data_IF_548686967200
#
_entry.id   IF_548686967200
#
_cell.length_a   1.000
_cell.length_b   1.000
_cell.length_c   1.000
_cell.angle_alpha   90.00
_cell.angle_beta   90.00
_cell.angle_gamma   90.00
#
_symmetry.space_group_name_H-M   'P 1'
#
loop_
_entity.id
_entity.type
_entity.pdbx_description
1 polymer ?
#
# COMPACT_ATOMS: atom_id res chain seq x y z
N UNK A 1 -4.98 -31.92 -24.32
CA UNK A 1 -5.06 -30.68 -23.46
C UNK A 1 -3.65 -30.75 -22.37
N UNK A 2 -3.28 -29.31 -22.45
CA UNK A 2 -2.58 -29.13 -20.99
C UNK A 2 -1.22 -28.97 -21.60
N UNK A 3 -0.39 -27.94 -22.33
CA UNK A 3 0.22 -26.85 -21.80
C UNK A 3 0.39 -25.66 -21.52
N UNK A 4 -0.06 -25.22 -21.02
CA UNK A 4 0.98 -24.16 -19.62
C UNK A 4 0.87 -22.72 -19.80
N UNK A 5 0.03 -22.25 -19.60
CA UNK A 5 0.60 -20.59 -18.38
C UNK A 5 1.16 -19.77 -19.42
N UNK A 6 1.28 -19.47 -20.72
CA UNK A 6 2.02 -18.47 -21.26
C UNK A 6 2.58 -17.67 -20.19
N UNK A 7 4.27 -17.46 -20.56
CA UNK A 7 5.06 -17.12 -19.50
C UNK A 7 4.76 -15.56 -19.29
N UNK A 8 4.49 -14.70 -18.12
CA UNK A 8 3.92 -13.65 -17.71
C UNK A 8 5.45 -13.09 -17.93
N UNK A 9 5.84 -11.83 -19.23
CA UNK A 9 7.13 -11.30 -19.21
C UNK A 9 7.88 -10.93 -18.00
N UNK A 10 8.77 -10.93 -17.71
CA UNK A 10 9.74 -10.49 -16.78
C UNK A 10 9.65 -8.70 -16.13
N UNK A 11 9.24 -8.24 -17.65
CA UNK A 11 8.70 -6.77 -17.36
C UNK A 11 7.49 -6.20 -16.86
N UNK A 12 6.63 -7.18 -17.47
CA UNK A 12 5.12 -6.95 -16.16
C UNK A 12 5.26 -7.66 -14.81
N UNK A 13 5.96 -8.67 -14.94
CA UNK A 13 6.50 -8.99 -13.07
C UNK A 13 6.92 -8.33 -12.33
N UNK A 14 8.13 -7.55 -13.02
CA UNK A 14 9.12 -6.21 -12.18
C UNK A 14 8.03 -5.40 -12.20
N UNK A 15 7.15 -4.85 -12.92
CA UNK A 15 5.98 -3.77 -12.78
C UNK A 15 4.86 -4.41 -11.60
N UNK A 16 4.60 -5.44 -12.05
CA UNK A 16 4.10 -5.82 -10.27
C UNK A 16 4.53 -5.34 -9.60
N UNK A 17 5.64 -6.52 -8.76
CA UNK A 17 6.05 -6.22 -7.55
C UNK A 17 6.31 -4.96 -7.05
N UNK A 18 6.36 -3.82 -8.29
CA UNK A 18 6.89 -2.31 -7.54
C UNK A 18 5.91 -1.90 -7.51
N UNK A 19 4.20 -1.79 -7.93
CA UNK A 19 2.89 -1.46 -8.41
C UNK A 19 2.18 -1.93 -6.77
N UNK A 20 2.44 -2.96 -6.27
CA UNK A 20 1.74 -3.94 -5.41
C UNK A 20 2.36 -4.12 -4.07
N UNK A 21 1.95 -3.73 -3.26
CA UNK A 21 2.03 -3.91 -1.72
C UNK A 21 0.90 -5.21 -0.98
N UNK A 22 1.71 -6.38 -0.24
CA UNK A 22 0.84 -7.04 0.70
C UNK A 22 0.02 -6.58 1.68
N UNK A 23 -0.76 -6.49 1.83
CA UNK A 23 -1.92 -6.07 3.26
C UNK A 23 -1.01 -6.22 4.56
N UNK A 24 -0.47 -6.01 5.53
CA UNK A 24 0.00 -6.49 6.90
C UNK A 24 -1.03 -6.88 7.45
N UNK A 25 -1.96 -6.96 7.44
CA UNK A 25 -3.10 -7.58 8.05
C UNK A 25 -3.65 -9.03 7.36
N UNK A 26 -4.26 -8.81 6.34
CA UNK A 26 -4.81 -10.38 5.57
C UNK A 26 -3.72 -11.18 4.31
N UNK A 27 -2.65 -10.01 4.08
CA UNK A 27 -1.60 -10.51 2.85
C UNK A 27 -2.32 -10.33 1.61
N UNK A 28 -3.48 -10.02 1.27
CA UNK A 28 -4.02 -9.85 -0.16
C UNK A 28 -3.24 -8.80 -0.96
N UNK A 29 -2.83 -8.74 -2.74
CA UNK A 29 -2.28 -7.82 -3.13
C UNK A 29 -2.96 -6.31 -3.15
N UNK A 30 -2.44 -5.50 -2.67
CA UNK A 30 -2.66 -3.73 -2.53
C UNK A 30 -1.78 -3.10 -3.63
N UNK A 31 -2.86 -3.08 -4.55
CA UNK A 31 -2.08 -1.78 -5.62
C UNK A 31 -1.93 -0.22 -4.78
N UNK A 32 -0.89 0.12 -5.60
CA UNK A 32 -0.29 1.51 -4.80
C UNK A 32 -1.16 2.68 -5.32
N UNK A 33 -2.11 3.65 -4.68
CA UNK A 33 -2.32 4.26 -4.35
C UNK A 33 -1.44 6.32 -4.90
N UNK A 34 -1.26 6.42 -5.96
CA UNK A 34 -0.81 7.54 -5.82
C UNK A 34 -1.27 9.20 -4.85
N UNK A 35 0.02 9.42 -4.84
CA UNK A 35 0.06 10.92 -3.27
C UNK A 35 -0.31 10.71 -2.42
N UNK A 36 -0.56 9.29 -1.77
CA UNK A 36 -0.50 9.13 -0.28
C UNK A 36 -0.13 8.03 0.00
N UNK A 37 0.73 7.82 1.10
CA UNK A 37 1.20 6.36 2.16
C UNK A 37 0.23 6.26 2.81
N UNK A 38 -0.92 7.06 3.19
CA UNK A 38 -1.93 6.22 4.21
C UNK A 38 -3.11 5.42 3.38
N UNK A 39 -2.64 3.84 2.98
CA UNK A 39 -3.42 2.51 2.74
C UNK A 39 -4.35 2.80 3.24
N UNK A 40 -5.87 1.98 2.74
CA UNK A 40 -6.78 0.86 3.61
C UNK A 40 -6.80 -0.08 2.35
N UNK A 41 -6.63 -1.27 3.23
CA UNK A 41 -7.21 -2.52 2.65
C UNK A 41 -8.83 -2.68 2.00
N UNK A 42 -8.93 -2.87 1.15
CA UNK A 42 -10.11 -3.03 0.41
C UNK A 42 -11.26 -4.78 0.95
N UNK A 43 -10.36 -5.57 1.79
CA UNK A 43 -10.68 -6.48 1.92
C UNK A 43 -11.17 -6.54 3.37
N UNK A 44 -9.77 -6.14 4.02
CA UNK A 44 -10.18 -6.07 5.62
C UNK A 44 -10.50 -4.80 6.56
N UNK A 45 -10.12 -4.02 5.45
CA UNK A 45 -10.37 -2.51 6.42
C UNK A 45 -9.56 -1.89 7.04
N UNK A 46 -8.06 -2.67 7.37
CA UNK A 46 -6.96 -2.20 7.91
C UNK A 46 -6.62 -1.12 7.03
N UNK A 47 -6.21 -0.02 7.72
CA UNK A 47 -5.27 1.17 7.80
C UNK A 47 -3.93 0.83 7.99
N UNK A 48 -2.64 1.47 6.96
CA UNK A 48 -1.61 1.15 7.07
C UNK A 48 -0.88 2.06 5.83
N UNK A 49 0.81 2.24 7.00
CA UNK A 49 1.29 3.28 6.06
C UNK A 49 2.33 2.18 4.45
N UNK A 50 2.29 2.54 3.33
CA UNK A 50 2.60 2.02 2.59
C UNK A 50 3.81 2.47 2.17
N UNK A 51 4.72 3.04 2.98
CA UNK A 51 6.28 3.04 3.40
C UNK A 51 6.97 2.45 3.98
N UNK A 52 6.54 2.23 5.30
CA UNK A 52 7.09 1.54 6.67
C UNK A 52 6.42 -0.21 6.59
N UNK A 53 4.67 0.11 5.64
CA UNK A 53 4.47 -1.25 6.26
C UNK A 53 3.58 -1.02 7.61
N UNK A 54 3.92 -0.50 8.27
CA UNK A 54 3.06 -0.08 9.78
C UNK A 54 1.38 -0.29 9.59
N UNK A 55 0.43 -1.14 10.49
CA UNK A 55 -0.44 -0.54 10.99
C UNK A 55 -1.08 0.74 11.56
N UNK A 56 -1.84 1.13 11.27
CA UNK A 56 -2.33 2.70 11.54
C UNK A 56 -3.50 2.38 12.28
N UNK A 57 -3.62 1.88 13.49
CA UNK A 57 -4.24 1.55 14.57
C UNK A 57 -4.73 3.16 15.51
N UNK A 58 -5.51 4.01 15.38
CA UNK A 58 -5.86 5.11 15.88
C UNK A 58 -5.75 6.15 15.55
N UNK A 59 -5.42 7.18 15.71
CA UNK A 59 -5.71 8.67 14.91
C UNK A 59 -5.09 8.63 13.90
N UNK A 60 -5.32 8.56 12.91
CA UNK A 60 -4.99 8.36 11.48
C UNK A 60 -3.52 9.08 11.22
N UNK A 61 -3.35 10.45 11.47
CA UNK A 61 -2.23 11.36 11.43
C UNK A 61 -1.20 11.06 12.45
N UNK A 62 -1.29 11.05 13.29
CA UNK A 62 -0.12 11.00 14.45
C UNK A 62 0.93 10.26 13.93
N UNK A 63 0.97 9.27 12.62
CA UNK A 63 1.74 8.39 11.91
C UNK A 63 2.70 9.47 11.07
N UNK A 64 1.54 9.94 10.27
CA UNK A 64 2.58 10.82 9.43
C UNK A 64 2.98 12.40 9.82
N UNK A 65 2.88 12.64 11.11
CA UNK A 65 3.08 13.75 12.09
C UNK A 65 4.13 13.58 13.10
N UNK A 66 4.60 12.29 13.64
CA UNK A 66 5.49 12.17 14.20
C UNK A 66 7.04 11.04 13.90
N UNK A 67 5.87 10.24 12.84
CA UNK A 67 7.37 9.38 12.30
C UNK A 67 7.91 10.02 11.51
N UNK A 68 9.69 9.68 11.45
CA UNK A 68 10.43 11.03 11.03
C UNK A 68 10.54 10.30 9.77
N UNK A 69 10.64 9.04 9.18
CA UNK A 69 10.56 8.43 7.50
C UNK A 69 9.29 8.15 7.02
N UNK A 70 8.04 9.09 7.50
CA UNK A 70 6.76 9.33 6.89
C UNK A 70 5.91 10.79 7.24
N UNK A 71 6.73 11.03 7.29
CA UNK A 71 6.07 12.69 8.17
C UNK A 71 6.06 13.60 6.24
N UNK A 72 4.62 13.65 6.25
CA UNK A 72 4.04 14.80 5.50
C UNK A 72 3.88 13.61 3.93
N UNK A 73 3.40 12.88 4.14
CA UNK A 73 3.21 12.03 2.81
C UNK A 73 1.88 11.22 3.32
N UNK A 74 1.68 11.95 3.99
CA UNK A 74 -0.43 11.41 4.65
C UNK A 74 -1.27 12.07 3.72
N UNK A 75 -2.55 11.84 4.26
CA UNK A 75 -3.69 12.11 3.54
C UNK A 75 -3.51 13.65 3.18
N UNK A 76 -3.61 14.38 2.24
CA UNK A 76 -3.94 16.04 2.08
C UNK A 76 -5.35 15.96 2.45
N UNK A 77 -5.72 17.06 3.55
CA UNK A 77 -6.72 17.24 3.94
C UNK A 77 -7.11 18.57 3.20
N UNK A 78 -8.15 18.85 2.39
CA UNK A 78 -7.95 20.35 2.14
C UNK A 78 -8.25 21.01 3.46
N UNK A 79 -7.96 22.11 3.79
CA UNK A 79 -8.29 22.96 4.65
C UNK A 79 -9.10 23.64 4.43
N UNK A 80 -10.42 23.20 4.94
CA UNK A 80 -11.82 24.05 5.14
C UNK A 80 -12.21 23.79 6.38
#
# INVERSE_FOLDING_TARGET
MEKAFKKVDARTYNWMQGHSKRCPQCSIPIQREYGCNMMVCSMCDTHFCWNCDAIIDGILYEHFTQSPDCRGEGPQIPLD
#
